data_IF_228237952710
#
_entry.id   IF_228237952710
#
_cell.length_a   1.000
_cell.length_b   1.000
_cell.length_c   1.000
_cell.angle_alpha   90.00
_cell.angle_beta   90.00
_cell.angle_gamma   90.00
#
_symmetry.space_group_name_H-M   'P 1'
#
loop_
_entity.id
_entity.type
_entity.pdbx_description
1 polymer ?
#
# COMPACT_ATOMS: atom_id res chain seq x y z
N UNK A 1 -87.51 -63.12 41.55
CA UNK A 1 -86.49 -61.77 42.12
C UNK A 1 -85.60 -62.15 41.79
N UNK A 2 -84.57 -62.21 40.93
CA UNK A 2 -83.06 -62.63 40.46
C UNK A 2 -82.45 -61.93 41.51
N UNK A 3 -81.93 -62.20 42.69
CA UNK A 3 -80.99 -61.27 43.64
C UNK A 3 -79.30 -60.80 43.31
N UNK A 4 -79.30 -59.64 42.88
CA UNK A 4 -78.15 -59.03 42.84
C UNK A 4 -76.87 -59.43 43.44
N UNK A 5 -75.88 -60.08 43.34
CA UNK A 5 -74.92 -60.44 43.60
C UNK A 5 -73.85 -59.19 44.38
N UNK A 6 -73.57 -59.22 45.34
CA UNK A 6 -72.70 -58.79 46.35
C UNK A 6 -71.52 -58.15 45.82
N UNK A 7 -71.11 -59.30 44.98
CA UNK A 7 -69.88 -58.40 44.03
C UNK A 7 -70.32 -58.06 42.97
N UNK A 8 -71.62 -58.44 42.82
CA UNK A 8 -71.70 -57.36 41.31
C UNK A 8 -71.74 -55.90 41.70
N UNK A 9 -72.79 -55.35 42.94
CA UNK A 9 -73.01 -54.39 43.67
C UNK A 9 -71.46 -53.68 43.74
N UNK A 10 -70.31 -54.15 44.36
CA UNK A 10 -69.10 -53.56 44.33
C UNK A 10 -68.12 -53.68 43.18
N UNK A 11 -68.68 -54.24 42.38
CA UNK A 11 -68.10 -54.02 40.74
C UNK A 11 -69.03 -52.61 40.01
N UNK A 12 -69.85 -52.57 39.92
CA UNK A 12 -70.49 -51.37 39.57
C UNK A 12 -70.17 -50.18 40.20
N UNK A 13 -70.07 -50.24 41.74
CA UNK A 13 -69.29 -49.13 42.70
C UNK A 13 -68.61 -48.41 42.26
N UNK A 14 -67.20 -49.48 42.20
CA UNK A 14 -65.69 -49.30 41.86
C UNK A 14 -65.80 -48.32 40.62
N UNK A 15 -66.71 -49.07 39.90
CA UNK A 15 -66.96 -48.62 38.06
C UNK A 15 -67.28 -47.39 38.12
N UNK A 16 -67.98 -47.16 38.96
CA UNK A 16 -68.88 -45.58 39.44
C UNK A 16 -67.60 -44.30 39.72
N UNK A 17 -67.23 -45.00 41.10
CA UNK A 17 -66.13 -44.48 41.19
C UNK A 17 -64.76 -44.19 40.26
N UNK A 18 -64.71 -45.23 39.45
CA UNK A 18 -63.83 -44.69 38.92
C UNK A 18 -63.86 -43.83 37.55
N UNK A 19 -64.81 -43.83 37.17
CA UNK A 19 -65.71 -43.27 36.00
C UNK A 19 -65.63 -41.25 36.64
N UNK A 20 -66.13 -41.54 37.93
CA UNK A 20 -66.10 -40.03 38.73
C UNK A 20 -64.89 -39.36 38.91
N UNK A 21 -63.92 -40.08 39.60
CA UNK A 21 -62.25 -39.62 39.11
C UNK A 21 -61.73 -39.12 37.77
N UNK A 22 -62.19 -40.14 36.62
CA UNK A 22 -61.88 -39.77 35.46
C UNK A 22 -62.67 -38.31 35.40
N UNK A 23 -63.84 -38.24 35.55
CA UNK A 23 -64.19 -36.95 35.16
C UNK A 23 -63.17 -35.87 35.93
N UNK A 24 -63.27 -36.01 36.68
CA UNK A 24 -62.89 -34.93 38.04
C UNK A 24 -60.91 -34.67 37.11
N UNK A 25 -60.14 -35.83 37.05
CA UNK A 25 -59.20 -35.82 36.19
C UNK A 25 -58.83 -35.01 34.97
N UNK A 26 -59.73 -35.46 34.45
CA UNK A 26 -60.58 -34.41 33.33
C UNK A 26 -60.43 -32.92 33.50
N UNK A 27 -61.66 -32.83 34.25
CA UNK A 27 -61.72 -31.36 34.50
C UNK A 27 -60.27 -30.53 34.92
N UNK A 28 -59.65 -30.92 36.20
CA UNK A 28 -58.45 -30.51 35.93
C UNK A 28 -57.47 -30.58 35.07
N UNK A 29 -57.13 -31.50 33.88
CA UNK A 29 -56.48 -31.84 32.93
C UNK A 29 -56.74 -30.42 31.77
N UNK A 30 -58.25 -30.47 31.43
CA UNK A 30 -58.58 -29.22 30.57
C UNK A 30 -58.52 -28.06 31.43
N UNK A 31 -59.03 -27.40 32.15
CA UNK A 31 -59.39 -26.04 32.93
C UNK A 31 -58.52 -26.28 33.91
N UNK A 32 -57.28 -26.55 34.74
CA UNK A 32 -56.39 -26.18 35.36
C UNK A 32 -55.38 -25.42 34.86
N UNK A 33 -54.74 -24.58 35.47
CA UNK A 33 -53.37 -24.26 35.78
C UNK A 33 -52.47 -24.64 36.37
N UNK A 34 -51.13 -24.52 35.69
CA UNK A 34 -49.94 -25.28 36.11
C UNK A 34 -49.87 -26.49 35.95
N UNK A 35 -49.63 -27.52 37.15
CA UNK A 35 -49.10 -28.62 37.97
C UNK A 35 -50.72 -29.12 38.41
N UNK A 36 -51.40 -30.09 37.95
CA UNK A 36 -52.45 -30.70 38.30
C UNK A 36 -52.40 -32.00 38.55
N UNK A 37 -52.99 -32.44 39.39
CA UNK A 37 -52.68 -34.42 40.14
C UNK A 37 -54.22 -35.08 39.97
N UNK A 38 -53.68 -35.57 39.21
CA UNK A 38 -54.51 -37.13 38.59
C UNK A 38 -54.53 -38.08 39.38
N UNK A 39 -56.01 -38.21 40.23
CA UNK A 39 -56.12 -39.68 40.88
C UNK A 39 -56.87 -40.93 40.72
N UNK A 40 -56.06 -41.99 40.65
CA UNK A 40 -56.31 -42.98 40.25
C UNK A 40 -57.34 -43.94 40.85
N UNK A 41 -58.09 -44.62 40.05
CA UNK A 41 -59.02 -45.84 41.16
C UNK A 41 -58.44 -46.75 41.99
N UNK A 42 -56.78 -46.95 41.76
CA UNK A 42 -56.03 -47.77 42.17
C UNK A 42 -55.55 -47.13 43.88
N UNK A 43 -55.95 -45.24 44.35
CA UNK A 43 -55.62 -44.81 45.25
C UNK A 43 -54.27 -43.95 44.63
N UNK A 44 -53.52 -44.16 43.61
CA UNK A 44 -52.15 -43.83 43.25
C UNK A 44 -52.50 -42.40 42.68
N UNK A 45 -51.50 -41.90 42.85
CA UNK A 45 -51.67 -40.49 41.83
C UNK A 45 -50.20 -39.74 41.08
N UNK A 46 -50.70 -39.20 40.19
CA UNK A 46 -50.07 -38.47 39.01
C UNK A 46 -50.26 -36.87 39.29
N UNK A 47 -48.70 -36.66 39.16
CA UNK A 47 -48.58 -34.61 39.02
C UNK A 47 -48.39 -34.59 37.52
N UNK A 48 -48.49 -33.62 36.94
CA UNK A 48 -48.47 -33.24 35.57
C UNK A 48 -48.87 -31.94 34.85
N UNK A 49 -48.79 -31.33 33.98
CA UNK A 49 -49.33 -29.97 33.79
C UNK A 49 -51.00 -29.89 32.62
N UNK A 50 -51.48 -29.15 33.41
CA UNK A 50 -52.57 -29.00 32.85
C UNK A 50 -52.66 -28.56 30.99
N UNK A 51 -53.34 -28.54 30.48
CA UNK A 51 -53.30 -27.92 28.99
C UNK A 51 -53.27 -26.61 28.80
N UNK A 52 -53.37 -25.65 29.98
CA UNK A 52 -53.20 -24.46 29.98
C UNK A 52 -51.73 -23.95 30.43
N UNK A 53 -51.45 -25.12 31.60
CA UNK A 53 -49.44 -24.84 31.90
C UNK A 53 -48.65 -25.34 30.40
N UNK A 54 -48.89 -26.29 29.72
CA UNK A 54 -48.30 -26.77 28.29
C UNK A 54 -48.25 -25.46 26.96
N UNK A 55 -49.48 -24.50 27.57
CA UNK A 55 -49.16 -23.87 26.36
C UNK A 55 -48.97 -22.61 26.79
N UNK A 56 -49.18 -22.20 27.81
CA UNK A 56 -47.78 -20.88 28.80
C UNK A 56 -46.91 -21.36 28.78
N UNK A 57 -46.54 -22.38 28.91
CA UNK A 57 -44.88 -22.75 28.65
C UNK A 57 -44.43 -22.49 27.26
N UNK A 58 -45.35 -23.42 26.15
CA UNK A 58 -45.04 -22.97 24.60
C UNK A 58 -44.65 -21.35 24.15
N UNK A 59 -45.74 -20.27 24.94
CA UNK A 59 -45.48 -19.05 24.53
C UNK A 59 -44.75 -18.48 25.54
N UNK A 60 -44.13 -18.74 26.31
CA UNK A 60 -42.90 -18.19 27.27
C UNK A 60 -41.82 -18.60 25.85
N UNK A 61 -41.49 -19.98 25.68
CA UNK A 61 -40.58 -20.31 24.42
C UNK A 61 -40.57 -19.31 23.32
N UNK A 62 -41.82 -19.36 22.55
CA UNK A 62 -41.37 -18.42 21.53
C UNK A 62 -41.33 -16.87 21.67
N UNK A 63 -41.51 -16.34 23.32
CA UNK A 63 -40.68 -15.12 23.06
C UNK A 63 -39.58 -14.94 23.44
N UNK A 64 -39.31 -16.66 24.08
CA UNK A 64 -37.75 -16.16 24.49
C UNK A 64 -36.99 -16.57 22.69
N UNK A 65 -37.30 -17.44 21.57
CA UNK A 65 -36.61 -17.33 20.51
C UNK A 65 -37.07 -16.17 19.57
N UNK A 66 -37.79 -15.71 19.54
CA UNK A 66 -37.85 -14.10 19.57
C UNK A 66 -36.84 -13.02 19.81
N UNK A 67 -36.83 -13.68 21.12
CA UNK A 67 -35.75 -12.06 21.71
C UNK A 67 -33.86 -12.94 20.92
N UNK A 68 -33.68 -14.30 20.67
CA UNK A 68 -32.41 -14.25 19.92
C UNK A 68 -32.32 -14.29 18.49
N UNK A 69 -33.65 -14.34 18.33
CA UNK A 69 -33.24 -13.92 16.71
C UNK A 69 -33.46 -12.46 16.51
N UNK A 70 -33.64 -11.21 17.24
CA UNK A 70 -32.97 -10.30 17.95
C UNK A 70 -31.44 -10.07 17.42
N UNK A 71 -30.78 -11.29 18.37
CA UNK A 71 -29.47 -11.11 18.25
C UNK A 71 -28.55 -11.72 17.43
N UNK A 72 -29.24 -11.69 15.99
CA UNK A 72 -28.78 -12.49 15.17
C UNK A 72 -27.94 -11.30 14.44
N UNK A 73 -26.78 -11.48 13.71
CA UNK A 73 -26.36 -10.50 12.66
C UNK A 73 -27.25 -9.84 11.62
N UNK A 74 -28.11 -9.10 11.56
CA UNK A 74 -28.77 -8.76 10.83
C UNK A 74 -27.80 -7.56 9.74
N UNK A 75 -27.98 -8.24 8.44
CA UNK A 75 -26.73 -7.42 7.04
C UNK A 75 -27.42 -6.43 7.26
N UNK A 76 -28.62 -5.21 7.61
CA UNK A 76 -28.75 -4.32 7.70
C UNK A 76 -28.20 -3.12 8.64
N UNK A 77 -27.73 -4.14 9.81
CA UNK A 77 -27.25 -3.57 11.36
C UNK A 77 -25.97 -3.72 10.68
N UNK A 78 -25.33 -4.05 10.58
CA UNK A 78 -23.61 -4.22 10.20
C UNK A 78 -22.93 -3.97 11.83
N UNK A 79 -23.29 -4.76 12.73
CA UNK A 79 -23.21 -5.46 13.80
C UNK A 79 -23.47 -4.51 14.58
N UNK A 80 -24.30 -3.13 14.81
CA UNK A 80 -25.45 -2.61 15.40
C UNK A 80 -26.00 -3.03 16.54
N UNK A 81 -26.46 -4.20 16.47
CA UNK A 81 -27.78 -4.98 17.41
C UNK A 81 -26.87 -6.10 18.12
N UNK A 82 -25.59 -6.24 18.17
CA UNK A 82 -24.42 -6.75 19.22
C UNK A 82 -24.44 -5.88 20.53
N UNK A 83 -24.62 -7.05 21.40
CA UNK A 83 -24.30 -6.40 22.82
C UNK A 83 -22.98 -5.50 23.08
N UNK A 84 -21.59 -6.50 23.04
CA UNK A 84 -20.66 -6.52 22.35
C UNK A 84 -19.95 -5.91 20.94
N UNK A 85 -20.50 -4.63 20.88
CA UNK A 85 -19.71 -4.43 19.06
C UNK A 85 -18.20 -4.14 18.56
N UNK A 86 -17.78 -4.51 20.05
CA UNK A 86 -15.67 -3.97 19.82
C UNK A 86 -15.65 -5.60 19.93
N UNK A 87 -16.38 -6.45 20.75
CA UNK A 87 -15.81 -7.96 20.71
C UNK A 87 -16.05 -8.55 19.24
N UNK A 88 -17.06 -8.15 18.57
CA UNK A 88 -17.25 -8.76 17.80
C UNK A 88 -16.73 -8.22 16.02
N UNK A 89 -16.41 -7.39 16.50
CA UNK A 89 -15.02 -6.38 15.35
C UNK A 89 -13.87 -7.33 15.28
N UNK A 90 -13.61 -7.33 17.07
CA UNK A 90 -12.23 -7.77 16.85
C UNK A 90 -12.37 -9.29 16.28
N UNK A 91 -13.33 -10.36 16.52
CA UNK A 91 -13.24 -11.80 16.39
C UNK A 91 -13.70 -11.81 14.53
N UNK A 92 -14.07 -10.66 13.87
CA UNK A 92 -14.15 -10.46 12.74
C UNK A 92 -13.06 -10.12 11.83
N UNK A 93 -11.69 -9.79 12.48
CA UNK A 93 -10.39 -9.07 12.49
C UNK A 93 -10.63 -8.00 11.65
N UNK A 94 -11.36 -7.24 11.40
CA UNK A 94 -11.92 -5.69 11.03
C UNK A 94 -10.80 -4.99 11.82
N UNK A 95 -10.38 -4.18 11.26
CA UNK A 95 -8.97 -2.59 10.72
C UNK A 95 -9.93 -2.00 12.59
N UNK A 96 -9.60 -1.89 13.54
CA UNK A 96 -10.23 -0.76 14.27
C UNK A 96 -10.09 0.36 13.97
N UNK A 97 -11.36 1.63 14.35
CA UNK A 97 -11.58 2.93 14.13
C UNK A 97 -10.14 3.85 14.56
N UNK A 98 -9.28 3.28 14.76
CA UNK A 98 -7.54 3.45 15.38
C UNK A 98 -6.82 2.76 15.74
N UNK A 99 -5.44 2.75 14.58
CA UNK A 99 -3.92 2.26 15.23
C UNK A 99 -4.21 0.42 15.24
N UNK A 100 -5.19 0.18 14.20
CA UNK A 100 -5.46 -1.52 13.81
C UNK A 100 -3.93 -2.29 13.04
N UNK A 101 -3.22 -3.13 13.25
CA UNK A 101 -2.53 -4.02 12.78
C UNK A 101 -2.80 -5.11 12.38
N UNK A 102 -2.73 -4.79 10.43
CA UNK A 102 -2.76 -5.73 9.84
C UNK A 102 -1.94 -7.01 10.20
N UNK A 103 -1.49 -8.52 10.74
CA UNK A 103 -0.74 -9.44 10.44
C UNK A 103 -0.38 -10.59 9.40
N UNK A 104 -1.06 -10.39 8.27
CA UNK A 104 -1.25 -10.67 6.88
C UNK A 104 -1.40 -9.74 6.06
N UNK A 105 -0.35 -10.39 4.73
CA UNK A 105 -0.10 -9.28 3.50
C UNK A 105 -1.82 -9.26 2.67
N UNK A 106 -1.92 -7.95 2.50
CA UNK A 106 -2.61 -7.37 1.91
C UNK A 106 -2.58 -7.41 0.38
N UNK A 107 -3.38 -8.33 -0.85
CA UNK A 107 -3.13 -8.26 -1.95
C UNK A 107 -4.21 -6.99 -2.50
N UNK A 108 -3.51 -6.53 -3.26
CA UNK A 108 -4.40 -5.67 -4.20
C UNK A 108 -4.56 -6.22 -5.71
N UNK A 109 -5.03 -6.33 -6.41
CA UNK A 109 -5.32 -7.11 -8.02
C UNK A 109 -5.19 -5.65 -8.92
N UNK A 110 -5.86 -4.26 -8.70
CA UNK A 110 -5.66 -3.23 -9.28
C UNK A 110 -5.00 -1.94 -8.55
N UNK A 111 -3.90 -2.03 -8.25
CA UNK A 111 -3.15 -0.57 -7.44
C UNK A 111 -3.20 -0.69 -6.42
N UNK A 112 -2.43 -0.29 -5.91
CA UNK A 112 -2.07 0.17 -4.59
C UNK A 112 -2.18 1.34 -3.24
N UNK A 113 -3.70 1.93 -4.28
CA UNK A 113 -3.84 3.39 -3.49
C UNK A 113 -3.13 4.02 -1.88
N UNK A 114 -2.55 3.83 -1.24
CA UNK A 114 -2.11 3.73 0.22
C UNK A 114 -2.13 5.40 0.10
N UNK A 115 -2.95 6.04 0.62
CA UNK A 115 -2.53 7.44 1.23
C UNK A 115 -2.20 7.55 2.53
N UNK A 116 -0.68 7.65 2.80
CA UNK A 116 -0.19 7.87 3.96
C UNK A 116 -0.39 9.68 4.34
N UNK A 117 -1.42 9.81 4.65
CA UNK A 117 -1.39 11.37 5.89
C UNK A 117 -0.27 11.83 6.60
N UNK A 118 0.87 12.37 5.84
CA UNK A 118 2.11 12.82 6.79
C UNK A 118 1.96 14.49 7.46
N UNK A 119 1.76 13.96 8.31
CA UNK A 119 1.14 15.17 9.71
C UNK A 119 2.48 15.70 10.35
N UNK A 120 3.27 16.60 9.81
CA UNK A 120 4.64 16.79 10.17
C UNK A 120 5.81 17.67 9.55
N UNK A 121 6.47 18.12 9.64
CA UNK A 121 7.66 18.31 8.81
C UNK A 121 7.92 17.25 8.56
N UNK A 122 8.38 15.90 8.93
CA UNK A 122 8.67 14.66 8.42
C UNK A 122 8.04 13.38 8.54
N UNK A 123 7.83 13.06 7.51
CA UNK A 123 7.08 11.15 7.90
C UNK A 123 7.06 10.76 6.09
N UNK A 124 6.98 9.95 6.70
CA UNK A 124 7.31 8.43 5.68
C UNK A 124 6.80 7.22 5.70
N UNK A 125 6.93 6.74 4.68
CA UNK A 125 6.45 5.16 4.47
C UNK A 125 7.29 4.37 4.72
N UNK A 126 7.61 3.27 5.42
CA UNK A 126 8.61 2.34 5.88
C UNK A 126 8.22 1.11 4.69
N UNK A 127 9.11 1.32 4.40
CA UNK A 127 8.47 -0.11 2.78
C UNK A 127 9.19 -1.46 3.60
N UNK A 128 10.11 -1.49 3.91
CA UNK A 128 11.06 -2.95 4.38
C UNK A 128 11.67 -2.50 5.34
N UNK A 129 11.99 -3.70 6.70
CA UNK A 129 12.91 -3.83 7.79
C UNK A 129 13.74 -5.29 7.31
N UNK A 130 14.96 -4.59 7.09
CA UNK A 130 15.81 -6.11 6.45
C UNK A 130 16.42 -6.85 7.52
N UNK A 131 17.14 -7.54 7.17
CA UNK A 131 18.55 -8.23 8.49
C UNK A 131 19.24 -7.15 8.55
N UNK A 132 20.30 -7.31 9.77
CA UNK A 132 20.97 -6.47 10.35
C UNK A 132 20.58 -5.25 10.69
N UNK A 133 18.97 -4.95 10.94
CA UNK A 133 18.77 -3.71 11.40
C UNK A 133 18.44 -2.40 10.43
N UNK A 134 18.56 -2.48 9.62
CA UNK A 134 18.10 -1.65 8.05
C UNK A 134 16.68 -1.66 7.78
N UNK A 135 16.77 -0.29 8.06
CA UNK A 135 14.97 0.47 7.35
C UNK A 135 15.53 0.99 6.28
N UNK A 136 14.57 0.71 5.19
CA UNK A 136 14.23 1.14 3.92
C UNK A 136 13.11 1.84 4.15
N UNK A 137 12.88 3.73 3.61
CA UNK A 137 11.51 4.33 3.71
C UNK A 137 11.46 5.60 2.49
N UNK A 138 10.30 5.84 2.44
CA UNK A 138 10.03 6.83 1.63
C UNK A 138 9.65 8.02 2.42
N UNK A 139 9.87 9.05 2.06
CA UNK A 139 9.86 10.46 2.57
C UNK A 139 9.64 11.55 2.34
N UNK A 140 8.37 12.28 2.56
CA UNK A 140 7.97 13.56 2.42
C UNK A 140 8.84 14.56 3.16
N UNK A 141 9.33 15.25 2.98
CA UNK A 141 10.54 16.57 4.03
C UNK A 141 10.41 17.95 3.63
N UNK A 142 10.13 18.81 4.61
CA UNK A 142 9.83 20.61 4.25
C UNK A 142 11.07 20.83 5.22
N UNK A 143 12.02 21.58 4.74
CA UNK A 143 12.70 22.60 5.02
C UNK A 143 11.86 23.58 5.21
N UNK A 144 11.16 24.16 6.12
CA UNK A 144 10.21 24.87 6.44
C UNK A 144 11.04 26.95 5.93
N UNK A 145 10.39 27.15 5.23
CA UNK A 145 10.66 28.26 4.28
C UNK A 145 12.16 28.33 3.60
N UNK A 146 12.70 26.92 2.96
CA UNK A 146 13.57 26.60 2.03
C UNK A 146 12.90 25.98 1.01
N UNK A 147 12.83 24.54 1.10
CA UNK A 147 12.18 23.64 -0.09
C UNK A 147 11.48 21.98 0.65
N UNK A 148 10.96 21.31 -0.26
CA UNK A 148 10.07 20.55 -0.43
C UNK A 148 10.84 19.46 -1.10
N UNK A 149 10.81 18.33 -0.14
CA UNK A 149 11.63 17.14 -0.91
C UNK A 149 10.59 15.55 -1.07
N UNK A 150 11.05 14.93 -1.88
CA UNK A 150 11.05 13.56 -1.72
C UNK A 150 12.33 13.23 -1.65
N UNK A 151 12.07 11.82 -0.51
CA UNK A 151 13.30 11.49 0.13
C UNK A 151 13.44 9.95 -0.29
N UNK A 152 14.66 8.85 -0.25
CA UNK A 152 14.66 7.71 -0.30
C UNK A 152 15.93 7.77 0.56
N UNK A 153 15.43 6.97 1.71
CA UNK A 153 16.40 6.67 3.27
C UNK A 153 16.89 5.30 3.28
N UNK A 154 17.70 5.17 3.60
CA UNK A 154 18.58 3.97 4.44
C UNK A 154 18.81 3.65 5.78
N UNK A 155 18.40 3.87 6.95
CA UNK A 155 18.46 3.64 7.97
C UNK A 155 19.13 2.71 8.56
N UNK A 156 20.42 2.78 9.21
CA UNK A 156 21.05 1.56 10.10
C UNK A 156 20.61 1.75 11.67
N UNK A 157 19.23 0.88 12.30
CA UNK A 157 18.94 1.37 13.32
C UNK A 157 19.98 1.12 14.78
N UNK A 158 21.04 0.16 14.20
CA UNK A 158 21.77 0.35 15.50
C UNK A 158 22.64 1.12 15.75
N UNK A 159 23.33 1.51 14.48
CA UNK A 159 24.10 2.89 14.43
C UNK A 159 23.96 4.26 14.42
N UNK A 160 22.14 4.38 14.03
CA UNK A 160 21.80 5.76 13.74
C UNK A 160 22.25 6.18 12.61
N UNK A 161 23.22 5.76 11.94
CA UNK A 161 23.82 5.75 10.17
C UNK A 161 22.39 6.08 9.36
N UNK A 162 22.46 7.07 8.62
CA UNK A 162 21.10 7.43 7.66
C UNK A 162 21.92 7.63 6.43
N UNK A 163 21.36 7.21 5.19
CA UNK A 163 22.01 7.26 3.75
C UNK A 163 20.03 7.67 3.28
N UNK A 164 20.81 8.70 2.63
CA UNK A 164 19.16 9.66 2.07
C UNK A 164 19.84 10.23 0.90
N UNK A 165 18.74 9.73 0.06
CA UNK A 165 18.93 10.24 -1.74
C UNK A 165 17.97 11.34 -1.28
N UNK A 166 17.87 12.93 -1.97
CA UNK A 166 16.81 13.94 -1.34
C UNK A 166 16.33 15.12 -2.92
N UNK A 167 15.46 14.13 -3.48
CA UNK A 167 14.52 15.18 -4.60
C UNK A 167 13.91 16.13 -4.46
N UNK A 168 14.75 17.84 -4.61
CA UNK A 168 13.73 19.02 -4.16
C UNK A 168 12.93 19.39 -5.14
N UNK A 169 11.87 20.04 -4.66
CA UNK A 169 10.92 20.28 -5.31
C UNK A 169 11.75 21.51 -6.78
N UNK A 170 13.03 22.20 -6.30
CA UNK A 170 13.49 22.90 -7.49
C UNK A 170 14.24 21.89 -8.85
N UNK A 171 13.69 20.50 -8.77
CA UNK A 171 14.23 19.58 -9.80
C UNK A 171 16.30 19.25 -9.45
N UNK A 172 16.38 19.27 -8.04
CA UNK A 172 18.12 19.12 -7.80
C UNK A 172 17.93 17.54 -6.86
N UNK A 173 18.55 16.66 -7.57
CA UNK A 173 18.75 15.53 -6.72
C UNK A 173 20.28 15.61 -5.89
N UNK A 174 19.96 15.10 -4.49
CA UNK A 174 21.35 15.38 -3.46
C UNK A 174 21.51 13.87 -3.17
N UNK A 175 22.60 13.59 -2.81
CA UNK A 175 23.34 12.42 -1.73
C UNK A 175 24.43 12.63 -1.66
N UNK A 176 24.80 11.98 -0.24
CA UNK A 176 25.92 11.87 0.24
C UNK A 176 27.18 11.59 -0.49
N UNK A 177 27.09 10.47 -1.41
CA UNK A 177 27.27 9.15 -1.99
C UNK A 177 27.48 10.38 -3.48
N UNK A 178 28.27 9.36 -4.59
CA UNK A 178 28.22 9.79 -5.98
C UNK A 178 27.57 8.62 -7.02
N UNK A 179 26.34 9.06 -7.82
CA UNK A 179 26.35 7.72 -8.85
C UNK A 179 27.06 7.34 -9.45
N UNK A 180 26.91 5.83 -8.91
CA UNK A 180 28.17 4.84 -9.50
C UNK A 180 27.89 4.37 -10.94
N UNK A 181 28.30 4.79 -11.94
CA UNK A 181 27.99 4.13 -13.31
C UNK A 181 29.15 3.30 -13.75
N UNK A 182 28.72 2.07 -14.08
CA UNK A 182 29.52 0.85 -14.30
C UNK A 182 30.45 0.69 -15.82
N UNK A 183 31.81 1.49 -16.22
CA UNK A 183 32.02 1.38 -17.54
C UNK A 183 33.34 0.29 -17.67
N UNK A 184 33.16 -1.02 -17.50
CA UNK A 184 34.00 -2.02 -17.77
C UNK A 184 34.28 -1.91 -19.39
N UNK A 185 34.88 -2.90 -20.33
CA UNK A 185 35.50 -2.95 -21.08
C UNK A 185 34.18 -3.98 -21.43
N UNK A 186 33.79 -4.87 -20.57
CA UNK A 186 33.53 -6.28 -21.27
C UNK A 186 32.04 -6.23 -21.28
N UNK A 187 30.96 -5.13 -20.98
CA UNK A 187 30.07 -4.75 -21.72
C UNK A 187 29.67 -3.42 -22.74
N UNK A 188 31.05 -3.52 -23.20
CA UNK A 188 30.96 -2.82 -24.40
C UNK A 188 31.64 -3.17 -25.62
N UNK A 189 30.56 -3.07 -26.74
CA UNK A 189 30.71 -3.35 -28.06
C UNK A 189 31.50 -2.73 -29.15
N UNK A 190 31.25 -2.68 -30.26
CA UNK A 190 31.94 -1.14 -31.21
C UNK A 190 32.50 -0.19 -30.78
N UNK A 191 33.49 -0.34 -30.00
CA UNK A 191 34.60 0.75 -29.56
C UNK A 191 35.32 1.78 -30.53
N UNK A 192 34.91 2.46 -30.37
CA UNK A 192 35.48 3.63 -31.41
C UNK A 192 36.31 4.94 -30.52
N UNK A 193 37.25 5.57 -30.97
CA UNK A 193 38.00 6.70 -30.57
C UNK A 193 36.94 7.37 -31.28
N UNK A 194 37.05 8.78 -31.01
CA UNK A 194 36.11 10.07 -31.35
C UNK A 194 37.33 10.50 -32.03
N UNK A 195 37.07 10.91 -32.94
CA UNK A 195 37.70 11.65 -33.99
C UNK A 195 37.59 12.88 -34.44
N UNK A 196 38.41 13.96 -34.85
CA UNK A 196 38.26 15.19 -34.88
C UNK A 196 38.47 15.91 -33.39
N UNK A 197 38.22 15.42 -32.50
CA UNK A 197 38.44 15.64 -31.19
C UNK A 197 38.21 17.36 -30.28
N UNK A 198 39.87 17.74 -31.36
CA UNK A 198 40.24 18.93 -30.89
C UNK A 198 38.97 19.84 -31.69
N UNK A 199 39.09 19.72 -32.73
CA UNK A 199 38.32 20.62 -33.88
C UNK A 199 37.09 21.09 -33.33
N UNK A 200 36.42 19.60 -32.88
CA UNK A 200 34.83 19.68 -32.18
C UNK A 200 34.63 20.30 -30.46
N UNK A 201 35.57 19.83 -29.93
CA UNK A 201 35.52 21.04 -28.59
C UNK A 201 35.87 22.44 -29.00
N UNK A 202 36.99 22.72 -29.94
CA UNK A 202 37.06 24.73 -30.55
C UNK A 202 35.66 25.27 -30.80
N UNK A 203 35.21 23.79 -31.34
CA UNK A 203 33.67 24.25 -32.02
C UNK A 203 32.65 24.82 -30.77
N UNK A 204 32.88 24.13 -29.55
CA UNK A 204 32.06 23.98 -28.25
C UNK A 204 31.94 25.32 -27.83
N UNK A 205 30.95 25.69 -27.27
CA UNK A 205 30.92 26.75 -25.95
C UNK A 205 30.59 25.93 -24.53
N UNK A 206 31.81 26.46 -24.28
CA UNK A 206 31.45 26.69 -22.07
C UNK A 206 31.37 27.76 -22.03
N UNK A 207 29.94 27.30 -21.06
CA UNK A 207 29.00 28.95 -20.69
C UNK A 207 28.57 28.85 -19.75
N UNK A 208 28.07 29.51 -18.72
CA UNK A 208 26.65 29.85 -17.60
C UNK A 208 25.47 29.96 -18.71
N UNK A 209 24.44 29.74 -17.62
CA UNK A 209 23.34 29.97 -18.42
C UNK A 209 22.27 29.63 -17.24
N UNK A 210 20.83 30.48 -17.22
CA UNK A 210 19.98 30.17 -16.81
C UNK A 210 18.92 29.51 -17.44
N UNK A 211 18.83 28.55 -16.90
CA UNK A 211 17.32 27.74 -17.12
C UNK A 211 16.33 28.04 -16.49
N UNK A 212 15.12 27.87 -17.84
CA UNK A 212 13.77 28.46 -17.42
C UNK A 212 13.33 27.06 -16.41
N UNK A 213 12.27 27.59 -15.59
CA UNK A 213 12.05 26.12 -14.56
C UNK A 213 13.82 25.77 -13.89
N UNK A 214 14.52 26.31 -13.72
CA UNK A 214 15.74 25.40 -12.99
C UNK A 214 16.37 26.91 -12.36
N UNK A 215 18.09 26.79 -11.85
CA UNK A 215 18.78 27.49 -11.74
C UNK A 215 20.10 27.94 -12.15
N UNK A 216 20.58 28.39 -12.09
CA UNK A 216 21.64 29.00 -13.54
C UNK A 216 22.79 27.75 -12.75
N UNK A 217 23.33 27.13 -13.98
CA UNK A 217 24.25 26.40 -14.14
C UNK A 217 25.50 26.47 -15.27
N UNK A 218 26.85 25.81 -15.11
CA UNK A 218 27.68 25.70 -16.08
C UNK A 218 27.78 24.52 -17.09
N UNK A 219 27.89 24.59 -18.15
CA UNK A 219 28.30 23.59 -18.69
C UNK A 219 28.14 23.70 -20.94
N UNK A 220 28.02 22.77 -21.34
CA UNK A 220 28.26 22.79 -22.93
C UNK A 220 26.43 23.32 -23.17
N UNK A 221 26.45 23.33 -24.66
CA UNK A 221 25.30 23.72 -25.23
C UNK A 221 24.70 21.77 -26.09
N UNK A 222 23.18 21.78 -25.86
CA UNK A 222 23.14 20.15 -26.55
C UNK A 222 23.73 20.42 -28.28
N UNK A 223 23.06 21.56 -28.63
CA UNK A 223 23.08 21.76 -30.30
C UNK A 223 24.33 22.17 -31.03
N UNK A 224 25.39 22.54 -29.81
CA UNK A 224 27.10 22.46 -30.54
C UNK A 224 27.89 21.03 -30.45
N UNK A 225 27.25 20.50 -29.23
CA UNK A 225 27.86 18.80 -29.07
C UNK A 225 27.05 18.10 -30.47
N UNK A 226 26.28 18.26 -30.74
CA UNK A 226 25.36 17.62 -31.72
C UNK A 226 26.22 17.48 -32.93
N UNK A 227 26.56 18.45 -33.66
CA UNK A 227 27.05 18.78 -34.81
C UNK A 227 28.07 17.61 -34.61
N UNK A 228 28.74 17.08 -33.80
CA UNK A 228 29.96 16.43 -33.61
C UNK A 228 29.59 15.02 -33.24
N UNK A 229 28.95 15.14 -32.12
CA UNK A 229 28.14 14.03 -31.58
C UNK A 229 27.14 13.64 -30.94
N UNK A 230 26.41 13.43 -32.42
CA UNK A 230 24.92 12.92 -31.95
C UNK A 230 24.28 12.10 -30.93
N UNK A 231 25.25 10.33 -31.26
CA UNK A 231 25.29 10.20 -29.89
C UNK A 231 25.16 10.25 -28.38
N UNK A 232 25.58 11.52 -27.93
CA UNK A 232 25.51 12.37 -26.58
C UNK A 232 24.41 13.28 -26.42
N UNK A 233 23.41 13.14 -27.47
CA UNK A 233 22.22 14.17 -27.32
C UNK A 233 20.59 12.91 -27.73
N UNK A 234 19.75 13.34 -26.78
CA UNK A 234 18.66 12.56 -26.92
C UNK A 234 17.73 13.92 -26.62
N UNK A 235 16.34 13.31 -27.45
CA UNK A 235 15.01 14.27 -27.82
C UNK A 235 14.13 13.96 -27.02
N UNK A 236 13.09 14.57 -26.10
CA UNK A 236 12.08 14.27 -25.98
C UNK A 236 11.11 15.56 -25.38
N UNK A 237 9.97 15.82 -25.45
CA UNK A 237 9.01 16.89 -25.47
C UNK A 237 9.49 16.84 -24.01
N UNK A 238 9.55 18.34 -23.73
CA UNK A 238 9.55 19.05 -22.30
C UNK A 238 8.55 20.02 -21.84
N UNK A 239 7.78 20.16 -21.63
CA UNK A 239 6.69 20.84 -20.74
C UNK A 239 7.15 21.72 -19.82
N UNK A 240 6.91 23.49 -19.95
CA UNK A 240 7.79 24.33 -19.02
C UNK A 240 6.67 24.60 -17.86
N UNK A 241 6.98 25.07 -16.27
CA UNK A 241 6.03 25.47 -15.83
C UNK A 241 5.36 26.63 -16.11
N UNK A 242 4.96 27.25 -17.06
CA UNK A 242 4.24 28.56 -18.01
C UNK A 242 3.32 27.14 -18.80
N UNK A 243 2.81 25.97 -19.29
CA UNK A 243 2.62 25.71 -20.47
C UNK A 243 3.40 25.68 -21.94
N UNK A 244 4.14 26.59 -21.45
CA UNK A 244 5.43 26.33 -22.92
C UNK A 244 5.66 24.73 -23.19
N UNK A 245 5.21 24.23 -24.54
CA UNK A 245 6.33 23.04 -24.85
C UNK A 245 7.12 23.03 -25.61
N UNK A 246 8.32 22.43 -25.45
CA UNK A 246 9.35 22.22 -26.52
C UNK A 246 9.22 20.24 -26.58
N UNK A 247 8.55 20.25 -28.18
CA UNK A 247 8.56 18.51 -28.61
C UNK A 247 9.71 18.11 -28.68
N UNK A 248 11.13 18.75 -29.33
CA UNK A 248 12.43 18.40 -30.24
C UNK A 248 13.27 18.70 -28.41
N UNK A 249 13.32 19.30 -27.26
CA UNK A 249 13.91 18.82 -26.25
C UNK A 249 15.04 18.27 -26.14
N UNK A 250 16.36 19.04 -26.47
CA UNK A 250 17.50 18.15 -26.26
C UNK A 250 17.92 17.95 -25.07
N UNK A 251 18.30 16.73 -24.75
CA UNK A 251 19.03 16.70 -23.97
C UNK A 251 20.51 15.76 -24.00
N UNK A 252 21.18 16.67 -23.01
CA UNK A 252 23.03 16.22 -23.31
C UNK A 252 23.35 15.46 -22.35
N UNK A 253 24.29 14.00 -22.78
CA UNK A 253 25.10 13.29 -21.49
C UNK A 253 27.00 14.15 -22.10
N UNK A 254 26.52 15.09 -21.02
CA UNK A 254 27.45 15.78 -20.80
C UNK A 254 28.78 15.49 -20.39
N UNK A 255 28.51 15.09 -19.14
CA UNK A 255 29.98 13.79 -18.63
C UNK A 255 30.32 13.32 -19.52
N UNK A 256 29.64 12.31 -20.43
CA UNK A 256 30.01 11.36 -21.34
C UNK A 256 31.00 12.45 -22.57
N UNK A 257 29.87 13.07 -23.16
CA UNK A 257 30.52 14.24 -24.16
C UNK A 257 31.85 14.54 -23.90
N UNK A 258 32.18 15.13 -22.40
CA UNK A 258 33.32 15.73 -22.19
C UNK A 258 34.40 15.01 -22.27
N UNK A 259 34.50 13.96 -21.16
CA UNK A 259 35.29 12.63 -21.01
C UNK A 259 36.00 12.52 -22.45
N UNK A 260 34.62 11.81 -23.50
CA UNK A 260 35.79 11.40 -24.19
C UNK A 260 36.20 12.41 -24.72
N UNK A 261 35.74 13.79 -25.90
CA UNK A 261 36.09 14.49 -26.19
C UNK A 261 37.32 15.24 -25.78
N UNK A 262 37.22 15.75 -24.57
CA UNK A 262 38.48 16.46 -23.94
C UNK A 262 39.60 15.93 -23.92
N UNK A 263 39.44 14.58 -23.27
CA UNK A 263 40.22 13.61 -23.63
C UNK A 263 41.46 13.14 -24.85
N UNK A 264 40.66 12.85 -25.84
CA UNK A 264 41.27 12.57 -27.18
C UNK A 264 41.64 14.05 -27.71
N UNK A 265 40.55 15.29 -27.39
CA UNK A 265 41.21 16.76 -28.14
C UNK A 265 42.73 17.29 -26.98
N UNK A 266 43.33 16.98 -25.86
CA UNK A 266 44.48 17.02 -25.30
C UNK A 266 45.26 15.93 -26.34
N UNK A 267 45.02 14.90 -26.49
CA UNK A 267 46.03 14.15 -26.86
C UNK A 267 46.25 15.16 -28.56
N UNK A 268 45.37 15.21 -29.35
CA UNK A 268 45.95 15.71 -30.52
C UNK A 268 46.55 17.18 -30.32
N UNK A 269 45.88 18.09 -29.00
CA UNK A 269 46.80 18.97 -28.94
C UNK A 269 48.40 19.07 -28.47
N UNK A 270 48.64 17.67 -27.93
CA UNK A 270 49.97 17.22 -27.61
C UNK A 270 50.27 16.56 -29.00
N UNK A 271 50.31 16.18 -30.13
CA UNK A 271 51.04 15.48 -31.53
C UNK A 271 50.70 17.40 -32.31
N UNK A 272 49.89 18.10 -31.88
CA UNK A 272 49.75 19.46 -32.80
C UNK A 272 51.48 20.22 -31.89
N UNK A 273 51.84 20.13 -30.80
CA UNK A 273 52.84 20.67 -30.05
C UNK A 273 54.14 20.22 -30.69
N UNK A 274 54.26 19.07 -30.62
CA UNK A 274 55.30 18.44 -30.75
C UNK A 274 55.62 18.62 -32.62
N UNK A 275 54.93 18.81 -33.71
CA UNK A 275 54.30 19.54 -34.65
C UNK A 275 54.89 20.53 -34.88
N UNK A 276 54.60 21.62 -33.24
CA UNK A 276 54.89 22.95 -33.70
C UNK A 276 56.58 23.00 -33.47
N UNK A 277 57.21 22.15 -32.75
CA UNK A 277 58.32 22.47 -32.84
C UNK A 277 59.23 21.55 -33.64
N UNK A 278 58.68 20.59 -34.43
CA UNK A 278 59.37 19.82 -35.68
C UNK A 278 59.06 20.58 -36.96
N UNK A 279 57.95 20.93 -37.40
CA UNK A 279 57.36 21.41 -38.72
C UNK A 279 56.94 22.61 -38.19
N UNK A 280 56.96 23.98 -38.04
CA UNK A 280 56.19 24.76 -37.33
C UNK A 280 55.32 25.50 -38.68
N UNK A 281 55.25 25.25 -40.60
CA UNK A 281 54.45 25.25 -40.71
C UNK A 281 53.40 24.22 -41.08
N UNK A 282 53.51 23.20 -40.87
CA UNK A 282 52.67 21.89 -41.64
C UNK A 282 51.41 22.01 -39.77
N UNK A 283 52.23 22.45 -38.48
CA UNK A 283 51.36 22.74 -37.45
C UNK A 283 50.53 23.46 -37.96
N UNK A 284 50.85 24.93 -37.90
CA UNK A 284 49.97 26.65 -38.68
C UNK A 284 48.92 25.96 -39.24
N UNK A 285 49.05 25.42 -40.70
CA UNK A 285 48.14 24.59 -41.55
C UNK A 285 47.05 24.06 -40.82
N UNK A 286 47.38 22.74 -39.83
CA UNK A 286 46.27 22.50 -39.01
C UNK A 286 45.31 23.47 -37.89
N UNK A 287 46.39 24.07 -37.34
CA UNK A 287 45.50 25.21 -37.00
C UNK A 287 44.68 25.92 -37.30
N UNK A 288 44.99 26.35 -38.85
CA UNK A 288 44.22 27.21 -39.46
C UNK A 288 42.71 26.43 -39.90
N UNK A 289 43.37 24.73 -40.34
CA UNK A 289 41.94 24.24 -40.66
C UNK A 289 41.06 23.93 -39.53
N UNK A 290 41.35 23.69 -38.41
CA UNK A 290 40.55 23.56 -36.96
C UNK A 290 39.67 24.41 -36.53
N UNK A 291 40.22 26.14 -37.10
CA UNK A 291 40.16 27.02 -36.73
C UNK A 291 38.77 27.18 -37.03
N UNK A 292 38.34 26.88 -39.06
CA UNK A 292 37.54 27.26 -39.84
C UNK A 292 38.20 27.77 -40.63
N UNK A 293 39.27 27.37 -41.35
CA UNK A 293 39.98 28.49 -42.41
C UNK A 293 39.98 29.59 -42.98
N UNK A 294 40.85 31.13 -42.94
CA UNK A 294 40.22 32.00 -43.32
C UNK A 294 39.06 31.95 -45.08
#
# INVERSE_FOLDING_TARGET
MTAITAQLASQVTYAIRGLNLDKNNWQQILSGSGTVTVNLPDGTTYSGPAWKGVTDQISAINISLAAVNSAKLGIANNLSDLADKAAARTNLGVIPSSGGTLAGPLNCTTGFPLTVPFNGDSSGYGVCKGVDNFQASYQYYISSGNFHSARILLQQTSSGTSYVWTFRNDGNAYSGGSWVNGSDERHKTNIKVVDNALESVVGWRGCTYNKKDGVAEVGLIAQDVEKNCPIAVSESPREFSDGTVIDDFKYLNTSGAAAAYHTEAIKQLLDLIEESISNPESALAKIKEIKGGD
#
